data_IF_267427138015
#
_entry.id   IF_267427138015
#
_cell.length_a   1.000
_cell.length_b   1.000
_cell.length_c   1.000
_cell.angle_alpha   90.00
_cell.angle_beta   90.00
_cell.angle_gamma   90.00
#
_symmetry.space_group_name_H-M   'P 1'
#
loop_
_entity.id
_entity.type
_entity.pdbx_description
1 polymer ?
#
# COMPACT_ATOMS: atom_id res chain seq x y z
N UNK A 1 17.04 6.31 7.43
CA UNK A 1 15.31 6.16 7.16
C UNK A 1 14.07 5.39 7.73
N UNK A 2 13.53 5.89 8.36
CA UNK A 2 12.27 4.98 9.02
C UNK A 2 11.10 5.13 7.86
N UNK A 3 10.62 3.78 7.65
CA UNK A 3 9.44 3.60 6.50
C UNK A 3 8.27 2.74 7.28
N UNK A 4 6.89 3.10 6.64
CA UNK A 4 5.54 2.08 7.56
C UNK A 4 4.89 2.36 6.23
N UNK A 5 5.07 1.04 5.93
CA UNK A 5 3.83 0.48 4.93
C UNK A 5 2.61 -0.72 5.52
N UNK A 6 1.39 0.48 5.12
CA UNK A 6 0.51 -0.48 6.00
C UNK A 6 -0.89 -0.46 4.32
N UNK A 7 -1.66 -1.79 4.59
CA UNK A 7 -3.09 -0.93 3.78
C UNK A 7 -4.02 -0.37 5.36
N UNK A 8 -4.35 0.40 5.00
CA UNK A 8 -5.08 0.86 5.91
C UNK A 8 -6.80 0.71 5.89
N UNK A 9 -6.99 -0.21 4.87
CA UNK A 9 -8.37 -0.85 4.77
C UNK A 9 -9.69 0.04 4.61
N UNK A 10 -9.42 1.38 3.87
CA UNK A 10 -10.26 2.26 3.96
C UNK A 10 -10.45 2.77 5.19
N UNK A 11 -9.76 2.90 6.25
CA UNK A 11 -10.06 3.99 7.58
C UNK A 11 -11.08 3.52 8.34
N UNK A 12 -11.04 1.80 8.29
CA UNK A 12 -12.29 1.38 9.17
C UNK A 12 -12.02 1.85 10.58
N UNK A 13 -10.81 1.49 11.22
CA UNK A 13 -10.03 1.12 12.17
C UNK A 13 -10.03 2.91 12.77
N UNK A 14 -10.45 4.01 12.25
CA UNK A 14 -9.74 5.16 11.76
C UNK A 14 -9.61 5.45 13.48
N UNK A 15 -9.95 5.51 14.74
CA UNK A 15 -10.23 5.82 16.08
C UNK A 15 -8.62 5.68 16.49
N UNK A 16 -8.45 4.64 16.44
CA UNK A 16 -6.87 3.61 16.50
C UNK A 16 -5.53 4.40 15.45
N UNK A 17 -6.38 4.35 14.10
CA UNK A 17 -5.51 4.92 13.14
C UNK A 17 -4.73 5.80 13.21
N UNK A 18 -5.59 7.01 13.22
CA UNK A 18 -5.32 8.04 12.93
C UNK A 18 -3.87 8.76 14.18
N UNK A 19 -4.11 8.24 15.59
CA UNK A 19 -3.74 9.14 16.51
C UNK A 19 -2.23 8.11 16.31
N UNK A 20 -2.26 6.86 16.16
CA UNK A 20 -1.19 6.04 15.87
C UNK A 20 -0.25 6.59 14.72
N UNK A 21 -0.82 6.51 13.49
CA UNK A 21 0.14 7.26 12.72
C UNK A 21 0.53 8.53 12.95
N UNK A 22 0.27 9.78 13.41
CA UNK A 22 0.47 10.50 13.82
C UNK A 22 1.73 10.99 14.82
N UNK A 23 1.76 9.66 15.95
CA UNK A 23 2.60 9.65 16.53
C UNK A 23 3.90 8.24 16.11
N UNK A 24 3.97 7.81 15.23
CA UNK A 24 4.40 6.80 14.39
C UNK A 24 6.40 6.84 14.05
N UNK A 25 6.35 8.65 13.98
CA UNK A 25 7.51 9.38 13.58
C UNK A 25 8.14 8.68 12.09
N UNK A 26 7.51 7.61 11.38
CA UNK A 26 7.95 7.48 10.13
C UNK A 26 8.38 8.78 9.43
N UNK A 27 9.70 8.40 8.33
CA UNK A 27 10.06 9.54 6.95
C UNK A 27 9.36 9.00 6.09
N UNK A 28 9.24 8.04 5.71
CA UNK A 28 7.97 7.65 4.53
C UNK A 28 6.86 6.80 5.10
N UNK A 29 5.62 7.04 4.78
CA UNK A 29 4.60 6.35 4.23
C UNK A 29 3.99 5.62 3.74
N UNK A 30 3.82 4.69 3.02
CA UNK A 30 3.34 3.67 1.93
C UNK A 30 1.93 3.27 2.22
N UNK A 31 1.15 3.86 2.23
CA UNK A 31 -0.10 3.30 2.35
C UNK A 31 -1.31 2.70 1.40
N UNK A 32 -1.86 1.80 1.40
CA UNK A 32 -2.47 1.30 0.35
C UNK A 32 -4.56 1.20 0.92
N UNK A 33 -5.30 1.27 0.23
CA UNK A 33 -6.90 1.50 -0.04
C UNK A 33 -6.98 2.69 0.56
N UNK A 34 -6.25 3.76 0.59
CA UNK A 34 -7.02 5.18 0.69
C UNK A 34 -7.76 6.05 -0.06
N UNK A 35 -8.76 5.77 0.60
CA UNK A 35 -9.92 6.67 -0.18
C UNK A 35 -9.71 8.14 0.55
N UNK A 36 -10.54 8.37 -0.95
CA UNK A 36 -11.03 10.45 -0.96
C UNK A 36 -11.83 10.69 -1.39
N UNK A 37 -12.90 11.42 -0.65
CA UNK A 37 -14.52 11.77 -1.41
C UNK A 37 -14.31 13.27 -0.50
N UNK A 38 -13.82 13.79 -1.79
CA UNK A 38 -13.97 15.15 -1.67
C UNK A 38 -15.08 16.08 -1.39
N UNK A 39 -16.43 15.30 -2.11
CA UNK A 39 -17.68 16.14 -1.89
C UNK A 39 -18.79 15.56 -0.67
N UNK A 40 -17.75 14.44 0.29
CA UNK A 40 -18.91 14.04 1.21
C UNK A 40 -19.19 14.71 2.84
N UNK A 41 -20.80 14.92 2.60
CA UNK A 41 -20.87 15.65 3.66
C UNK A 41 -20.91 14.79 5.35
N UNK A 42 -20.76 13.99 4.88
CA UNK A 42 -20.16 13.19 6.18
C UNK A 42 -19.33 12.42 6.33
N UNK A 43 -18.63 12.21 7.69
CA UNK A 43 -17.59 11.36 7.73
C UNK A 43 -16.81 9.98 7.13
N UNK A 44 -18.44 8.90 7.30
CA UNK A 44 -18.64 8.21 7.32
C UNK A 44 -19.72 7.77 6.10
N UNK A 45 -19.12 6.95 5.00
CA UNK A 45 -19.69 6.24 3.77
C UNK A 45 -19.85 4.81 3.38
N UNK A 46 -20.75 4.65 2.89
CA UNK A 46 -20.35 2.69 2.86
C UNK A 46 -20.12 2.33 1.22
N UNK A 47 -19.30 1.74 1.37
CA UNK A 47 -18.96 1.06 0.66
C UNK A 47 -19.87 -0.09 -0.14
N UNK A 48 -20.16 -0.47 -1.12
CA UNK A 48 -21.40 -1.22 -1.63
C UNK A 48 -20.83 -2.28 -3.17
N UNK A 49 -20.69 -3.31 -2.81
CA UNK A 49 -20.52 -4.64 -3.71
C UNK A 49 -20.93 -5.59 -3.65
N UNK A 50 -22.03 -5.58 -4.20
CA UNK A 50 -23.09 -6.80 -4.11
C UNK A 50 -23.82 -7.01 -2.14
N UNK A 51 -23.60 -7.88 -1.57
CA UNK A 51 -23.93 -8.05 -0.67
C UNK A 51 -23.12 -7.83 0.37
N UNK A 52 -21.66 -6.89 -0.20
CA UNK A 52 -20.92 -6.88 0.84
C UNK A 52 -20.70 -5.45 0.65
N UNK A 53 -21.33 -4.82 2.41
CA UNK A 53 -21.26 -3.29 2.57
C UNK A 53 -19.52 -3.40 3.98
N UNK A 54 -19.32 -2.30 3.42
CA UNK A 54 -18.08 -2.00 4.50
C UNK A 54 -18.06 -0.14 4.52
N UNK A 55 -18.56 0.08 5.56
CA UNK A 55 -18.20 1.65 6.28
C UNK A 55 -16.09 2.24 5.92
N UNK A 56 -16.17 3.34 5.03
CA UNK A 56 -14.88 3.86 4.44
C UNK A 56 -15.16 5.07 4.86
N UNK A 57 -13.68 5.97 5.83
CA UNK A 57 -13.74 6.86 6.57
C UNK A 57 -13.69 7.69 4.91
N UNK A 58 -14.47 8.39 4.55
CA UNK A 58 -15.03 9.07 3.41
C UNK A 58 -13.41 10.52 2.79
N UNK A 59 -13.25 11.08 4.27
CA UNK A 59 -12.38 12.36 4.03
C UNK A 59 -10.83 11.28 4.39
N UNK A 60 -10.62 10.27 4.44
CA UNK A 60 -9.33 9.56 5.00
C UNK A 60 -8.17 10.15 4.29
N UNK A 61 -7.78 10.58 3.10
CA UNK A 61 -6.78 11.40 2.89
C UNK A 61 -6.36 12.91 3.25
N UNK A 62 -7.51 13.58 3.50
CA UNK A 62 -7.44 15.01 3.95
C UNK A 62 -7.42 14.92 5.45
N UNK A 63 -7.61 13.81 6.75
CA UNK A 63 -7.33 13.36 7.60
C UNK A 63 -5.84 13.18 7.95
N UNK A 64 -5.53 12.35 7.03
CA UNK A 64 -4.07 11.98 6.81
C UNK A 64 -3.12 12.54 6.92
N UNK A 65 -3.23 13.47 5.76
CA UNK A 65 -3.16 15.31 5.70
C UNK A 65 -3.08 16.00 6.98
N UNK A 66 -3.54 15.83 7.64
CA UNK A 66 -3.51 17.27 8.78
C UNK A 66 -2.80 16.17 10.46
N UNK A 67 -2.99 15.23 10.03
CA UNK A 67 -1.96 14.31 11.33
C UNK A 67 -0.41 14.29 10.98
N UNK A 68 -0.54 14.70 9.59
CA UNK A 68 0.82 14.26 9.49
C UNK A 68 1.23 15.59 8.73
N UNK A 69 1.33 16.67 9.06
CA UNK A 69 1.71 18.14 8.63
C UNK A 69 2.85 18.33 8.16
N UNK A 70 4.31 17.69 8.55
CA UNK A 70 5.22 17.87 8.07
C UNK A 70 5.75 16.50 6.71
N UNK A 71 4.78 16.05 6.23
CA UNK A 71 5.04 15.13 5.08
C UNK A 71 4.32 15.69 3.75
N UNK A 72 5.15 15.96 2.61
CA UNK A 72 4.32 15.67 1.19
C UNK A 72 3.56 14.56 1.00
N UNK A 73 2.28 14.27 0.37
CA UNK A 73 1.14 13.49 -0.44
C UNK A 73 1.41 13.35 -1.64
N UNK A 74 1.82 12.15 -2.44
CA UNK A 74 1.31 11.71 -3.70
C UNK A 74 0.48 10.53 -3.23
N UNK A 75 -1.15 11.12 -4.14
CA UNK A 75 -1.87 9.97 -4.09
C UNK A 75 -2.39 9.45 -5.68
N UNK A 76 -2.71 8.42 -5.64
CA UNK A 76 -2.36 8.09 -7.14
C UNK A 76 -3.58 6.71 -6.89
N UNK A 77 -4.92 7.42 -7.65
CA UNK A 77 -6.04 6.64 -7.48
C UNK A 77 -6.15 5.65 -8.43
N UNK A 78 -6.32 4.38 -7.94
CA UNK A 78 -6.75 2.90 -9.05
C UNK A 78 -8.37 3.09 -9.67
N UNK A 79 -8.89 3.92 -9.40
CA UNK A 79 -10.16 4.08 -10.08
C UNK A 79 -11.01 5.12 -8.95
N UNK A 80 -12.36 5.49 -9.65
CA UNK A 80 -12.99 5.87 -8.75
C UNK A 80 -14.57 5.41 -9.09
N UNK A 81 -15.18 5.72 -7.99
CA UNK A 81 -17.00 4.79 -7.96
C UNK A 81 -17.70 6.11 -7.27
N UNK A 82 -18.95 4.75 -6.47
CA UNK A 82 -20.12 5.41 -5.30
C UNK A 82 -19.35 4.87 -4.18
N UNK A 83 -19.28 5.59 -2.98
CA UNK A 83 -19.97 5.57 -1.86
C UNK A 83 -21.16 6.58 -1.38
N UNK A 84 -21.58 5.44 -0.18
CA UNK A 84 -23.14 5.65 -0.12
C UNK A 84 -23.41 6.34 1.25
N UNK A 85 -24.32 7.32 1.37
CA UNK A 85 -25.14 7.77 2.63
C UNK A 85 -26.74 7.36 2.20
N UNK A 86 -26.79 6.45 3.19
CA UNK A 86 -28.24 5.66 2.97
C UNK A 86 -27.89 5.84 1.23
N UNK A 87 -29.26 6.20 0.69
CA UNK A 87 -30.05 6.45 -0.96
C UNK A 87 -28.94 7.40 -2.08
N UNK A 88 -27.72 8.49 -0.69
CA UNK A 88 -27.27 9.16 -1.73
C UNK A 88 -25.49 8.57 -2.37
N UNK A 89 -25.43 8.80 -3.16
CA UNK A 89 -24.65 7.88 -3.84
C UNK A 89 -23.18 9.79 -4.42
N UNK A 90 -22.08 9.27 -3.49
CA UNK A 90 -21.47 10.90 -3.15
C UNK A 90 -19.75 9.85 -4.31
N UNK A 91 -19.43 10.42 -5.33
CA UNK A 91 -18.11 10.33 -6.14
C UNK A 91 -17.07 10.28 -5.21
N UNK A 92 -16.01 9.22 -5.06
CA UNK A 92 -15.19 8.86 -4.77
C UNK A 92 -13.95 8.05 -4.89
N UNK A 93 -12.55 8.30 -4.94
CA UNK A 93 -11.67 7.74 -5.42
C UNK A 93 -10.77 6.81 -4.51
N UNK A 94 -10.10 5.86 -4.64
CA UNK A 94 -9.56 4.52 -4.43
C UNK A 94 -8.47 4.51 -4.63
N UNK A 95 -7.43 4.33 -3.81
CA UNK A 95 -5.92 3.98 -4.20
C UNK A 95 -5.09 3.99 -3.43
N UNK A 96 -3.59 4.47 -3.61
CA UNK A 96 -2.26 4.45 -3.25
C UNK A 96 -2.11 6.18 -2.35
N UNK A 97 -1.31 6.60 -1.63
CA UNK A 97 -0.58 7.48 -1.25
C UNK A 97 0.48 6.82 -0.28
N UNK A 98 1.24 8.13 -0.61
CA UNK A 98 2.59 7.82 -0.58
C UNK A 98 3.09 9.16 0.45
N UNK A 99 3.48 9.24 1.70
CA UNK A 99 3.87 10.23 2.21
C UNK A 99 5.21 10.27 2.68
N UNK A 100 5.86 11.58 2.21
CA UNK A 100 7.60 11.34 2.55
C UNK A 100 7.66 12.78 3.07
N UNK A 101 8.88 12.80 4.55
CA UNK A 101 8.53 13.79 5.31
C UNK A 101 9.32 14.84 4.23
N UNK A 102 8.73 16.10 4.54
CA UNK A 102 9.63 17.51 3.40
C UNK A 102 10.77 17.64 3.29
N UNK A 103 11.61 17.38 4.57
CA UNK A 103 12.89 17.46 4.23
C UNK A 103 13.73 16.93 3.62
N UNK A 104 12.66 15.42 2.67
CA UNK A 104 13.44 14.37 1.70
C UNK A 104 13.30 14.93 0.72
N UNK A 105 14.01 15.36 -0.24
CA UNK A 105 13.86 15.36 -1.73
C UNK A 105 13.25 14.14 -2.24
N UNK A 106 12.32 14.29 -3.04
CA UNK A 106 12.00 13.68 -3.98
C UNK A 106 12.51 14.05 -5.38
N UNK A 107 13.56 12.77 -6.04
CA UNK A 107 14.37 13.38 -6.95
C UNK A 107 13.61 12.90 -8.32
N UNK A 108 12.80 12.02 -7.92
CA UNK A 108 12.22 11.48 -9.27
C UNK A 108 11.15 10.29 -8.88
N UNK A 109 9.77 9.98 -9.79
CA UNK A 109 8.73 9.35 -9.04
C UNK A 109 8.19 8.55 -10.68
N UNK A 110 7.67 7.75 -10.49
CA UNK A 110 7.30 6.54 -11.73
C UNK A 110 5.57 6.09 -10.76
N UNK A 111 4.61 6.19 -11.51
CA UNK A 111 3.18 6.10 -11.46
C UNK A 111 3.04 4.78 -12.63
N UNK A 112 2.23 3.58 -12.27
CA UNK A 112 1.62 3.13 -13.35
C UNK A 112 0.79 1.98 -12.70
N UNK A 113 0.01 1.53 -14.22
CA UNK A 113 -1.12 0.33 -13.45
C UNK A 113 -0.54 -1.13 -14.03
N UNK A 114 -0.37 -1.86 -12.60
CA UNK A 114 0.10 -3.48 -12.56
C UNK A 114 -0.36 -4.30 -12.94
N UNK A 115 -2.38 -3.97 -12.67
CA UNK A 115 -3.56 -4.97 -13.41
C UNK A 115 -3.91 -3.71 -14.24
N UNK A 116 -5.10 -4.07 -15.07
CA UNK A 116 -6.18 -3.26 -15.66
C UNK A 116 -5.41 -1.64 -15.96
N UNK A 117 -6.66 -0.89 -15.68
CA UNK A 117 -6.42 0.73 -16.05
C UNK A 117 -7.21 0.95 -15.11
N UNK A 118 -7.15 2.83 -15.28
CA UNK A 118 -7.45 3.26 -14.56
C UNK A 118 -9.56 3.62 -15.16
N UNK A 119 -10.02 3.45 -13.88
CA UNK A 119 -11.96 3.86 -14.32
C UNK A 119 -12.51 3.82 -13.13
N UNK A 120 -13.57 5.15 -13.91
CA UNK A 120 -14.05 6.29 -13.13
C UNK A 120 -15.49 5.97 -13.36
N UNK A 121 -16.10 4.57 -13.71
CA UNK A 121 -16.78 4.14 -13.17
C UNK A 121 -16.92 2.92 -11.55
N UNK A 122 -17.20 2.61 -10.80
CA UNK A 122 -17.87 1.43 -9.85
C UNK A 122 -16.39 0.78 -9.34
N UNK A 123 -15.46 1.77 -9.51
CA UNK A 123 -13.88 0.99 -9.26
C UNK A 123 -13.24 0.18 -9.67
N UNK A 124 -14.08 -0.04 -11.28
CA UNK A 124 -13.76 -1.25 -12.19
C UNK A 124 -14.53 -2.13 -12.08
N UNK A 125 -14.14 -3.35 -13.35
CA UNK A 125 -14.64 -4.54 -13.14
C UNK A 125 -13.88 -5.26 -12.68
N UNK A 126 -14.30 -6.46 -11.77
CA UNK A 126 -13.73 -7.34 -10.83
C UNK A 126 -12.65 -8.17 -12.08
N UNK A 127 -11.34 -8.63 -11.54
CA UNK A 127 -10.71 -8.34 -10.82
C UNK A 127 -10.32 -6.77 -11.14
N UNK A 128 -10.34 -5.88 -10.11
CA UNK A 128 -10.05 -4.14 -10.17
C UNK A 128 -8.85 -4.14 -10.76
N UNK A 129 -9.08 -2.70 -11.41
CA UNK A 129 -7.71 -2.07 -11.38
C UNK A 129 -6.88 -2.00 -10.49
N UNK A 130 -5.20 -2.23 -10.37
CA UNK A 130 -4.30 -2.52 -9.19
C UNK A 130 -3.47 -1.04 -9.93
N UNK A 131 -2.78 -0.42 -9.35
CA UNK A 131 -1.36 0.35 -9.49
C UNK A 131 -0.25 0.45 -8.50
N UNK A 132 0.68 0.96 -9.03
CA UNK A 132 2.19 0.88 -8.20
C UNK A 132 2.58 2.65 -8.11
N UNK A 133 3.09 3.25 -7.20
CA UNK A 133 3.94 4.03 -6.95
C UNK A 133 5.51 3.91 -6.56
N UNK A 134 6.23 4.33 -7.37
CA UNK A 134 7.94 4.09 -7.16
C UNK A 134 8.13 5.71 -7.40
N UNK A 135 9.10 6.02 -6.03
CA UNK A 135 10.08 7.13 -5.89
C UNK A 135 11.25 6.96 -5.51
N UNK A 136 12.19 8.14 -6.03
CA UNK A 136 13.56 7.83 -5.65
C UNK A 136 13.60 9.51 -5.13
N UNK A 137 14.40 8.80 -3.90
CA UNK A 137 14.03 9.61 -2.98
C UNK A 137 15.75 10.34 -2.69
N UNK A 138 15.87 11.89 -1.72
CA UNK A 138 17.17 11.59 -1.47
C UNK A 138 17.53 11.59 0.09
N UNK A 139 18.21 10.99 0.60
CA UNK A 139 18.05 10.53 2.49
C UNK A 139 19.65 10.16 2.73
N UNK A 140 19.68 10.89 4.26
CA UNK A 140 20.79 9.83 4.57
C UNK A 140 22.27 10.24 3.77
N UNK A 141 21.97 10.97 2.81
CA UNK A 141 23.40 11.30 1.92
C UNK A 141 23.55 10.46 0.49
N UNK A 142 22.14 9.85 0.37
CA UNK A 142 22.40 8.85 -1.17
C UNK A 142 20.89 8.93 -1.50
N UNK A 143 20.93 8.11 -2.76
CA UNK A 143 19.43 8.08 -3.71
C UNK A 143 19.20 6.58 -2.74
N UNK A 144 17.59 6.62 -2.41
CA UNK A 144 16.47 5.44 -1.82
C UNK A 144 15.60 5.47 -3.01
N UNK A 145 15.39 4.14 -3.38
CA UNK A 145 14.32 3.81 -4.28
C UNK A 145 12.94 3.27 -2.92
N UNK A 146 11.60 3.93 -3.05
CA UNK A 146 10.53 3.45 -2.33
C UNK A 146 9.49 2.86 -3.01
N UNK A 147 9.12 1.80 -3.54
CA UNK A 147 8.35 1.00 -4.33
C UNK A 147 7.36 0.63 -3.30
N UNK A 148 5.97 1.15 -3.64
CA UNK A 148 4.64 0.41 -3.50
C UNK A 148 3.64 -0.69 -4.24
N UNK A 149 2.99 -1.36 -4.28
CA UNK A 149 1.67 -1.61 -4.60
C UNK A 149 0.33 -2.03 -4.42
N UNK A 150 -0.86 -1.72 -4.57
CA UNK A 150 -1.71 -2.85 -4.06
C UNK A 150 -1.91 -3.91 -5.49
N UNK A 151 -1.48 -5.36 -4.81
CA UNK A 151 -1.75 -6.29 -5.74
C UNK A 151 -3.28 -7.01 -6.10
N UNK A 152 -3.32 -7.40 -6.69
CA UNK A 152 -4.37 -7.95 -7.62
C UNK A 152 -4.80 -9.17 -6.57
N UNK A 153 -6.40 -8.72 -6.39
CA UNK A 153 -7.28 -9.29 -5.31
C UNK A 153 -8.18 -10.21 -6.34
N UNK A 154 -8.20 -11.26 -6.44
CA UNK A 154 -8.86 -12.19 -7.26
C UNK A 154 -9.26 -13.11 -6.17
N UNK A 155 -11.21 -13.30 -6.43
CA UNK A 155 -12.08 -13.66 -5.52
C UNK A 155 -11.82 -15.40 -6.34
N UNK A 156 -11.79 -15.74 -7.28
CA UNK A 156 -11.67 -16.92 -7.46
C UNK A 156 -10.06 -18.02 -7.34
N UNK A 157 -9.14 -17.31 -7.88
CA UNK A 157 -7.88 -17.88 -7.44
C UNK A 157 -7.37 -17.70 -6.06
N UNK A 158 -8.10 -17.17 -5.34
CA UNK A 158 -7.70 -16.42 -3.94
C UNK A 158 -6.31 -15.74 -3.83
N UNK A 159 -5.39 -16.09 -3.16
CA UNK A 159 -3.85 -16.04 -3.46
C UNK A 159 -2.90 -16.50 -4.35
N UNK A 160 -3.43 -17.94 -4.58
CA UNK A 160 -2.38 -18.81 -5.65
C UNK A 160 -2.04 -17.82 -7.19
N UNK A 161 -0.78 -17.86 -7.38
CA UNK A 161 -0.43 -17.77 -8.63
C UNK A 161 -1.21 -17.83 -9.94
N UNK A 162 -1.24 -16.55 -10.56
CA UNK A 162 -2.17 -16.38 -12.01
C UNK A 162 -1.19 -15.64 -13.31
N UNK A 163 -1.48 -16.13 -14.32
CA UNK A 163 -0.81 -15.43 -15.48
C UNK A 163 -1.08 -13.76 -15.34
N UNK A 164 -1.90 -13.25 -14.67
CA UNK A 164 -2.40 -11.47 -14.55
C UNK A 164 -1.23 -11.24 -13.16
N UNK A 165 -1.08 -12.23 -12.46
CA UNK A 165 -0.70 -11.66 -11.01
C UNK A 165 1.40 -11.97 -11.66
N UNK A 166 1.75 -12.92 -12.85
CA UNK A 166 2.78 -12.79 -13.37
C UNK A 166 3.01 -11.35 -14.00
N UNK A 167 1.99 -11.47 -15.20
CA UNK A 167 2.11 -10.03 -15.91
C UNK A 167 2.01 -8.86 -14.69
N UNK A 168 1.53 -8.46 -13.56
CA UNK A 168 1.24 -7.63 -12.47
C UNK A 168 3.16 -7.43 -12.07
N UNK A 169 3.50 -8.77 -11.07
CA UNK A 169 4.69 -8.42 -11.10
C UNK A 169 6.17 -8.15 -12.14
N UNK A 170 5.62 -8.73 -13.36
CA UNK A 170 6.66 -7.78 -14.29
C UNK A 170 6.56 -6.40 -14.51
N UNK A 171 5.15 -6.18 -14.44
CA UNK A 171 5.20 -4.54 -14.53
C UNK A 171 5.57 -3.74 -13.29
N UNK A 172 5.53 -3.82 -12.48
CA UNK A 172 5.86 -3.59 -10.81
C UNK A 172 7.62 -3.88 -10.90
N UNK A 173 8.09 -4.57 -11.13
CA UNK A 173 9.60 -4.69 -11.42
C UNK A 173 9.72 -3.98 -12.42
N UNK A 174 9.28 -3.94 -13.55
CA UNK A 174 9.88 -2.59 -14.67
C UNK A 174 9.82 -1.50 -14.51
N UNK A 175 8.31 -0.75 -13.43
CA UNK A 175 8.44 0.21 -12.87
C UNK A 175 9.46 0.51 -11.67
N UNK A 176 10.10 -0.22 -11.24
CA UNK A 176 11.14 0.13 -10.24
C UNK A 176 12.99 0.02 -11.05
N UNK A 177 12.87 -0.97 -11.87
CA UNK A 177 14.20 -0.89 -12.97
C UNK A 177 14.09 0.75 -13.66
N UNK A 178 12.99 0.92 -13.94
CA UNK A 178 13.01 1.73 -14.74
C UNK A 178 13.34 3.22 -13.90
N UNK A 179 13.36 3.41 -12.79
CA UNK A 179 13.81 4.88 -11.68
C UNK A 179 14.97 4.51 -10.99
N UNK A 180 15.21 3.09 -10.63
CA UNK A 180 16.62 2.53 -10.12
C UNK A 180 17.95 2.51 -10.26
N UNK A 181 19.04 3.23 -10.04
CA UNK A 181 19.98 3.32 -10.47
C UNK A 181 20.94 2.26 -9.64
N UNK A 182 21.84 1.64 -10.14
CA UNK A 182 22.91 1.43 -9.80
C UNK A 182 23.50 1.71 -8.57
N UNK A 183 23.24 1.16 -7.37
CA UNK A 183 24.05 1.71 -6.24
C UNK A 183 23.18 2.07 -5.09
N UNK A 184 21.59 2.29 -5.79
CA UNK A 184 20.40 2.81 -4.83
C UNK A 184 19.82 2.15 -4.01
N UNK A 185 19.32 2.32 -2.78
CA UNK A 185 18.96 1.50 -1.99
C UNK A 185 17.18 1.20 -1.81
N UNK A 186 17.33 0.25 -2.64
CA UNK A 186 15.87 -0.13 -3.22
C UNK A 186 14.97 -1.51 -2.14
N UNK A 187 13.98 -0.45 -1.71
CA UNK A 187 12.81 -0.84 -0.73
C UNK A 187 11.78 -0.81 -1.70
N UNK A 188 10.65 -2.17 -2.10
CA UNK A 188 9.62 -2.57 -2.58
C UNK A 188 8.73 -3.19 -1.46
N UNK A 189 7.55 -3.04 -0.88
CA UNK A 189 6.28 -2.97 -0.08
C UNK A 189 5.24 -2.94 -0.83
N UNK A 190 3.90 -3.30 0.30
CA UNK A 190 3.00 -3.24 -0.32
C UNK A 190 1.99 -4.46 0.25
N UNK A 191 0.42 -4.32 0.49
CA UNK A 191 -0.59 -5.74 0.26
C UNK A 191 -0.43 -6.24 -1.37
N UNK A 192 0.65 -7.05 -1.24
CA UNK A 192 0.69 -7.88 -2.71
C UNK A 192 -0.85 -8.85 -3.04
N UNK A 193 -1.24 -9.14 -2.17
CA UNK A 193 -2.18 -9.96 -2.12
C UNK A 193 -1.61 -11.59 -2.51
N UNK A 194 -0.09 -12.16 -2.51
CA UNK A 194 0.09 -13.04 -2.49
C UNK A 194 0.16 -14.28 -1.42
N UNK A 195 1.11 -15.52 -1.65
CA UNK A 195 1.33 -16.51 -0.88
C UNK A 195 3.14 -16.34 -0.61
N UNK A 196 3.53 -16.27 0.42
CA UNK A 196 5.11 -16.54 0.43
C UNK A 196 5.94 -17.62 -0.50
N UNK A 197 5.31 -18.01 -1.39
CA UNK A 197 6.10 -18.68 -2.44
C UNK A 197 5.39 -18.66 -3.77
N UNK A 198 5.10 -17.09 -3.34
CA UNK A 198 4.75 -17.05 -5.12
C UNK A 198 5.90 -16.58 -6.13
N UNK A 199 4.93 -16.46 -6.94
CA UNK A 199 5.86 -16.17 -8.62
C UNK A 199 6.14 -14.22 -8.82
N UNK A 200 5.87 -13.80 -7.81
CA UNK A 200 5.30 -12.24 -7.52
C UNK A 200 6.93 -11.92 -6.46
N UNK A 201 7.51 -12.63 -5.36
CA UNK A 201 7.87 -12.32 -4.55
C UNK A 201 9.66 -13.02 -5.70
N UNK A 202 9.47 -14.21 -6.16
CA UNK A 202 10.85 -14.66 -7.17
C UNK A 202 10.79 -14.27 -8.42
N UNK A 203 10.02 -12.91 -8.54
CA UNK A 203 10.08 -11.87 -9.87
C UNK A 203 11.32 -10.79 -9.07
N UNK A 204 10.89 -10.64 -7.96
CA UNK A 204 11.26 -9.09 -7.52
C UNK A 204 12.62 -9.63 -6.96
N UNK A 205 12.94 -10.88 -6.07
CA UNK A 205 14.29 -11.61 -5.85
C UNK A 205 14.97 -11.69 -7.34
N UNK A 206 14.59 -11.55 -8.20
CA UNK A 206 15.53 -11.40 -9.68
C UNK A 206 15.63 -9.73 -9.86
N UNK A 207 15.62 -9.08 -9.22
CA UNK A 207 16.26 -7.61 -8.89
C UNK A 207 17.03 -7.20 -7.76
N UNK A 208 17.26 -8.63 -7.02
CA UNK A 208 18.48 -8.51 -6.25
C UNK A 208 17.92 -8.39 -4.61
N UNK A 209 16.17 -8.20 -4.34
CA UNK A 209 15.48 -7.66 -3.09
C UNK A 209 15.30 -9.07 -2.59
N UNK A 210 15.57 -8.96 -0.84
CA UNK A 210 15.42 -10.13 0.27
C UNK A 210 14.14 -9.82 0.64
N UNK A 211 13.12 -10.61 1.11
CA UNK A 211 12.19 -10.52 1.66
C UNK A 211 12.21 -10.44 3.30
N UNK A 212 11.80 -9.35 3.89
CA UNK A 212 12.19 -9.52 5.35
C UNK A 212 10.56 -10.19 6.20
N UNK A 213 9.74 -10.47 5.33
CA UNK A 213 9.13 -11.00 6.45
C UNK A 213 8.96 -12.36 6.44
N UNK A 214 9.03 -12.91 5.52
CA UNK A 214 9.13 -14.49 5.15
C UNK A 214 10.58 -14.48 5.77
N UNK A 215 11.76 -13.73 5.68
CA UNK A 215 13.10 -14.17 5.98
C UNK A 215 12.93 -13.80 7.80
N UNK A 216 12.62 -13.03 7.90
CA UNK A 216 12.55 -12.78 9.22
C UNK A 216 11.32 -13.83 10.72
N UNK A 217 11.18 -14.78 9.42
CA UNK A 217 10.24 -16.03 10.47
C UNK A 217 8.72 -15.31 11.03
N UNK A 218 8.09 -14.24 10.32
CA UNK A 218 6.77 -13.95 10.85
C UNK A 218 5.75 -15.06 10.53
N UNK A 219 4.63 -14.85 11.05
CA UNK A 219 3.84 -15.86 11.12
C UNK A 219 2.70 -15.47 10.28
N UNK A 220 2.92 -14.18 9.67
CA UNK A 220 1.78 -13.82 8.52
C UNK A 220 1.56 -12.30 8.76
N UNK A 221 0.85 -11.50 8.19
CA UNK A 221 0.51 -9.71 7.95
C UNK A 221 -0.89 -9.61 8.40
N UNK A 222 -1.32 -10.19 8.93
CA UNK A 222 -3.06 -9.89 9.28
C UNK A 222 -3.10 -9.74 10.63
N UNK A 223 -4.33 -9.24 10.78
CA UNK A 223 -4.32 -9.30 12.31
C UNK A 223 -5.56 -9.93 12.78
N UNK A 224 -6.14 -10.16 13.91
CA UNK A 224 -6.93 -10.77 14.63
C UNK A 224 -8.49 -10.26 13.56
N UNK A 225 -8.62 -9.64 13.32
CA UNK A 225 -9.83 -9.05 12.61
C UNK A 225 -9.94 -10.04 11.05
N UNK A 226 -9.07 -10.22 10.05
CA UNK A 226 -9.07 -11.26 9.10
C UNK A 226 -9.28 -12.69 9.79
N UNK A 227 -10.29 -13.32 9.54
CA UNK A 227 -11.09 -14.40 9.63
C UNK A 227 -10.65 -15.68 8.47
N UNK A 228 -9.71 -15.69 7.73
CA UNK A 228 -9.57 -16.26 6.58
C UNK A 228 -8.29 -16.79 6.98
N UNK A 229 -7.86 -18.65 6.50
CA UNK A 229 -6.56 -19.00 7.10
C UNK A 229 -5.45 -18.52 6.42
N UNK A 230 -5.43 -17.74 5.01
CA UNK A 230 -4.00 -17.08 4.17
C UNK A 230 -3.82 -16.24 5.23
N UNK A 231 -3.02 -16.07 5.80
CA UNK A 231 -2.47 -14.77 6.99
C UNK A 231 -1.33 -13.79 6.14
N UNK A 232 -0.97 -14.40 5.15
CA UNK A 232 -0.20 -13.50 4.57
C UNK A 232 -0.63 -12.22 3.72
N UNK A 233 -0.05 -11.30 3.25
CA UNK A 233 -0.75 -10.30 1.74
C UNK A 233 0.60 -8.89 2.00
N UNK A 234 1.05 -8.69 2.81
CA UNK A 234 1.37 -7.75 2.78
C UNK A 234 3.28 -7.88 3.02
N UNK A 235 3.90 -7.64 1.96
CA UNK A 235 5.65 -8.04 2.41
C UNK A 235 6.81 -6.67 2.37
N UNK A 236 7.81 -6.83 2.41
CA UNK A 236 8.45 -5.15 2.38
C UNK A 236 9.56 -6.50 2.39
N UNK A 237 10.28 -6.32 1.22
CA UNK A 237 11.21 -6.37 0.49
C UNK A 237 12.52 -5.47 0.33
N UNK A 238 14.06 -5.75 0.29
CA UNK A 238 14.83 -4.82 0.36
C UNK A 238 16.22 -5.37 -0.39
N UNK A 239 16.80 -4.48 -1.27
CA UNK A 239 18.46 -4.94 -1.81
C UNK A 239 19.33 -4.40 -0.81
N UNK A 240 20.54 -5.19 -0.76
CA UNK A 240 21.83 -4.85 -0.13
C UNK A 240 22.54 -3.59 -0.09
N UNK A 241 21.96 -2.74 -0.48
CA UNK A 241 22.43 -1.28 -0.24
C UNK A 241 21.25 -0.85 0.77
N UNK A 242 20.42 -1.46 1.12
CA UNK A 242 19.37 -0.80 2.39
C UNK A 242 20.10 -1.70 3.99
N UNK A 243 20.95 -0.54 4.58
CA UNK A 243 21.36 -0.87 5.52
C UNK A 243 20.15 -1.18 6.69
N UNK A 244 19.67 -2.51 7.05
CA UNK A 244 18.57 -2.51 7.81
C UNK A 244 18.79 -2.68 9.17
N UNK A 245 18.42 -2.19 10.29
CA UNK A 245 18.64 -2.38 11.49
C UNK A 245 17.62 -3.05 12.67
N UNK A 246 16.42 -2.36 11.74
CA UNK A 246 14.91 -2.85 12.45
C UNK A 246 14.08 -3.15 11.53
N UNK A 247 13.44 -4.27 11.42
CA UNK A 247 12.20 -4.76 10.96
C UNK A 247 10.99 -5.34 11.61
N UNK A 248 9.89 -5.02 11.40
CA UNK A 248 8.72 -5.07 12.32
C UNK A 248 7.68 -5.73 11.68
N UNK A 249 6.80 -6.76 11.96
CA UNK A 249 5.25 -6.50 11.62
C UNK A 249 4.88 -6.32 13.16
N UNK A 250 4.06 -5.11 13.12
CA UNK A 250 3.33 -4.92 13.91
C UNK A 250 2.08 -5.28 14.28
N UNK A 251 1.91 -5.69 15.63
CA UNK A 251 0.40 -6.76 15.93
C UNK A 251 -0.19 -6.07 16.89
N UNK A 252 0.49 -5.22 17.49
CA UNK A 252 -0.45 -4.03 18.52
C UNK A 252 -0.04 -2.39 18.53
N UNK A 253 -1.11 -1.39 18.36
CA UNK A 253 -2.03 -1.45 18.62
C UNK A 253 -2.65 -2.40 17.24
N UNK A 254 -4.03 -2.93 17.33
CA UNK A 254 -4.68 -3.19 16.01
C UNK A 254 -5.29 -1.88 15.23
N UNK A 255 -4.68 -1.18 13.52
CA UNK A 255 -5.12 -0.02 13.30
C UNK A 255 -5.67 -0.58 11.82
N UNK A 256 -5.70 -1.54 11.55
CA UNK A 256 -6.37 -2.20 10.37
C UNK A 256 -6.43 -3.93 10.47
N UNK A 257 -6.86 -4.50 9.68
CA UNK A 257 -7.32 -5.84 9.32
C UNK A 257 -6.05 -6.88 9.09
N UNK A 258 -4.96 -5.17 8.44
CA UNK A 258 -3.23 -6.10 8.76
C UNK A 258 -2.74 -5.31 9.32
N UNK A 259 -1.66 -6.21 9.59
CA UNK A 259 -0.16 -5.20 10.37
C UNK A 259 0.83 -4.76 9.76
N UNK A 260 0.76 -3.50 10.40
CA UNK A 260 1.92 -2.58 9.54
C UNK A 260 3.33 -3.08 9.86
N UNK A 261 3.92 -2.82 8.30
CA UNK A 261 5.43 -3.48 8.58
C UNK A 261 6.12 -1.91 8.56
N UNK A 262 6.91 -1.96 9.59
CA UNK A 262 7.84 -1.42 9.73
C UNK A 262 9.55 -1.02 9.65
N UNK A 263 10.09 -0.19 9.05
CA UNK A 263 11.45 -0.63 8.71
C UNK A 263 12.75 0.63 9.57
N UNK A 264 13.93 0.35 10.28
CA UNK A 264 14.28 1.17 10.18
C UNK A 264 16.19 0.92 9.53
N UNK A 265 16.13 1.53 8.54
CA UNK A 265 17.05 1.68 8.14
C UNK A 265 18.51 2.98 8.20
#
# INVERSE_FOLDING_TARGET
MRLLCLNAWGGVLHEALMPWIAGVGADVLCLQEVVHTPGAGKDWLEYRDGAHVLPQRARMLDELRAVLPGHAVLFSPAGSGLLWEGDQAVPSHFGLACFVRETIPVIGQATGFVHGAYSDHDYGAHPRPRNAMVLRLWAEGRPWVVAQMHGLRDKAAGKADTPERAAQAERFAALIDGLAEPGDAVVACGDFNVRPDSQTLRRLERLGLSDLVTGGGFAGTRTARYTKPDRFADYLMVNAQVPVRRFEVIRAPEVSDHCPLWLEA
#
